data_IF_480718658048
#
_entry.id   IF_480718658048
#
_cell.length_a   1.000
_cell.length_b   1.000
_cell.length_c   1.000
_cell.angle_alpha   90.00
_cell.angle_beta   90.00
_cell.angle_gamma   90.00
#
_symmetry.space_group_name_H-M   'P 1'
#
loop_
_entity.id
_entity.type
_entity.pdbx_description
1 polymer ?
#
# COMPACT_ATOMS: atom_id res chain seq x y z
N UNK A 1 -19.60 -46.04 3.97
CA UNK A 1 -18.49 -46.02 4.62
C UNK A 1 -17.83 -44.84 3.79
N UNK A 2 -18.38 -43.59 3.62
CA UNK A 2 -17.99 -42.46 3.24
C UNK A 2 -16.48 -41.87 3.77
N UNK A 3 -15.13 -42.03 3.26
CA UNK A 3 -14.22 -41.90 4.47
C UNK A 3 -13.67 -39.83 3.36
N UNK A 4 -14.45 -39.14 4.38
CA UNK A 4 -14.02 -37.92 4.07
C UNK A 4 -12.54 -37.57 4.67
N UNK A 5 -11.68 -37.09 3.32
CA UNK A 5 -10.15 -36.69 3.38
C UNK A 5 -9.70 -34.94 4.27
N UNK A 6 -9.65 -34.56 5.40
CA UNK A 6 -9.41 -33.93 6.10
C UNK A 6 -8.05 -33.58 5.75
N UNK A 7 -8.20 -32.65 4.73
CA UNK A 7 -6.92 -32.08 4.16
C UNK A 7 -6.59 -30.97 5.24
N UNK A 8 -5.12 -31.26 5.82
CA UNK A 8 -4.65 -30.63 6.51
C UNK A 8 -4.24 -28.62 5.85
N UNK A 9 -4.92 -27.76 5.90
CA UNK A 9 -4.28 -26.81 5.10
C UNK A 9 -3.78 -25.76 6.47
N UNK A 10 -2.84 -25.73 6.34
CA UNK A 10 -1.89 -24.93 7.55
C UNK A 10 -2.25 -23.47 7.29
N UNK A 11 -3.03 -22.98 8.42
CA UNK A 11 -3.62 -21.87 9.08
C UNK A 11 -2.28 -21.47 9.15
N UNK A 12 -1.99 -20.04 7.91
CA UNK A 12 -0.86 -19.61 8.10
C UNK A 12 -1.32 -18.21 9.17
N UNK A 13 -1.20 -18.76 10.60
CA UNK A 13 -0.70 -17.39 11.16
C UNK A 13 -0.18 -16.42 11.05
N UNK A 14 -0.28 -15.68 10.81
CA UNK A 14 0.44 -14.34 10.70
C UNK A 14 0.18 -13.85 11.95
N UNK A 15 0.96 -13.85 12.45
CA UNK A 15 1.22 -13.30 14.23
C UNK A 15 0.86 -11.91 14.08
N UNK A 16 -0.27 -11.25 14.10
CA UNK A 16 -0.72 -10.08 14.83
C UNK A 16 -0.41 -10.29 16.80
N UNK A 17 1.16 -9.93 16.81
CA UNK A 17 1.78 -9.99 17.74
C UNK A 17 2.40 -8.84 17.96
N UNK A 18 2.27 -7.73 18.46
CA UNK A 18 3.00 -6.49 19.06
C UNK A 18 2.07 -5.43 19.31
N UNK A 19 0.95 -5.53 20.19
CA UNK A 19 0.37 -4.21 20.87
C UNK A 19 -0.24 -4.52 22.02
N UNK A 20 0.70 -4.67 23.30
CA UNK A 20 0.03 -4.30 24.26
C UNK A 20 1.22 -4.55 25.23
N UNK A 21 2.32 -3.77 25.47
CA UNK A 21 3.06 -3.98 26.49
C UNK A 21 2.83 -2.97 27.37
N UNK A 22 1.48 -2.84 28.51
CA UNK A 22 1.16 -2.06 29.61
C UNK A 22 1.59 -2.76 30.85
N UNK A 23 2.33 -1.95 31.37
CA UNK A 23 2.95 -2.37 32.65
C UNK A 23 1.80 -2.62 34.09
N UNK A 24 2.39 -4.07 34.24
CA UNK A 24 1.40 -4.96 35.33
C UNK A 24 0.53 -3.57 36.64
N UNK A 25 -0.92 -4.62 36.96
CA UNK A 25 -1.34 -4.26 38.08
C UNK A 25 -2.15 -5.65 38.60
N UNK A 26 -2.16 -6.21 39.50
CA UNK A 26 -2.72 -7.53 39.38
C UNK A 26 -4.51 -7.52 39.65
N UNK A 27 -5.14 -8.67 39.57
CA UNK A 27 -6.61 -8.96 38.98
C UNK A 27 -7.57 -8.35 40.32
N UNK A 28 -8.65 -7.78 39.61
CA UNK A 28 -10.10 -8.37 40.43
C UNK A 28 -11.38 -7.74 39.51
N UNK A 29 -12.23 -8.88 39.57
CA UNK A 29 -13.21 -8.59 38.60
C UNK A 29 -13.91 -8.85 37.70
N UNK A 30 -15.10 -9.56 37.65
CA UNK A 30 -15.56 -10.32 36.42
C UNK A 30 -17.05 -9.38 36.62
N UNK A 31 -17.15 -8.44 35.37
CA UNK A 31 -18.16 -8.10 35.19
C UNK A 31 -18.88 -8.35 33.48
N UNK A 32 -19.82 -8.79 33.93
CA UNK A 32 -20.75 -9.51 32.51
C UNK A 32 -21.30 -8.58 31.66
N UNK A 33 -21.01 -8.84 30.39
CA UNK A 33 -21.86 -7.80 29.51
C UNK A 33 -23.50 -8.08 29.38
N UNK A 34 -23.50 -6.16 29.25
CA UNK A 34 -25.02 -6.09 29.61
C UNK A 34 -25.36 -6.02 27.86
N UNK A 35 -26.46 -6.93 27.56
CA UNK A 35 -26.60 -6.98 26.21
C UNK A 35 -27.44 -5.09 25.91
N UNK A 36 -27.04 -4.96 24.80
CA UNK A 36 -27.67 -4.15 23.92
C UNK A 36 -28.82 -4.35 23.37
N UNK A 37 -30.34 -3.95 23.37
CA UNK A 37 -31.32 -4.06 23.16
C UNK A 37 -31.52 -4.04 21.48
N UNK A 38 -31.86 -4.33 20.47
CA UNK A 38 -32.53 -4.99 18.98
C UNK A 38 -33.37 -3.68 19.12
N UNK A 39 -33.28 -2.65 17.96
CA UNK A 39 -34.27 -2.01 17.50
C UNK A 39 -35.31 -2.80 16.75
N UNK A 40 -36.40 -2.70 16.94
CA UNK A 40 -38.00 -3.13 17.03
C UNK A 40 -38.12 -2.00 15.78
N UNK A 41 -38.80 -2.77 15.02
CA UNK A 41 -39.97 -2.10 13.39
C UNK A 41 -41.14 -1.89 14.20
N UNK A 42 -41.88 -0.64 13.43
CA UNK A 42 -43.18 -0.29 14.31
C UNK A 42 -43.67 0.48 12.52
N UNK A 43 -44.56 -0.44 11.71
CA UNK A 43 -45.36 0.20 11.02
C UNK A 43 -46.20 1.53 10.94
N UNK A 44 -46.12 2.18 10.50
CA UNK A 44 -47.26 3.37 10.17
C UNK A 44 -47.68 3.63 8.55
N UNK A 45 -48.82 3.89 8.80
CA UNK A 45 -49.44 3.52 7.13
C UNK A 45 -49.58 4.89 6.88
N UNK A 46 -50.02 5.20 4.96
CA UNK A 46 -49.85 5.68 4.39
C UNK A 46 -50.61 7.31 4.89
N UNK A 47 -50.06 8.48 3.83
CA UNK A 47 -51.47 9.18 3.21
C UNK A 47 -50.67 10.16 1.82
N UNK A 48 -50.78 9.47 0.62
CA UNK A 48 -50.55 10.42 -0.62
C UNK A 48 -51.23 11.87 -0.95
N UNK A 49 -50.41 12.79 -1.43
CA UNK A 49 -51.19 13.85 -1.86
C UNK A 49 -50.72 13.04 -3.98
N UNK A 50 -51.35 14.35 -4.07
CA UNK A 50 -52.05 14.15 -5.28
C UNK A 50 -51.19 14.53 -6.73
N UNK A 51 -51.33 13.57 -8.15
CA UNK A 51 -50.20 13.48 -8.96
C UNK A 51 -50.33 15.03 -10.08
N UNK A 52 -48.74 15.72 -10.31
CA UNK A 52 -48.37 16.66 -11.19
C UNK A 52 -48.78 15.96 -12.51
N UNK A 53 -49.44 16.82 -13.89
CA UNK A 53 -49.06 16.40 -15.08
C UNK A 53 -48.08 16.63 -15.60
N UNK A 54 -47.72 15.19 -16.28
CA UNK A 54 -46.57 15.63 -17.71
C UNK A 54 -47.10 15.02 -19.12
N UNK A 55 -47.54 16.31 -19.90
CA UNK A 55 -47.75 16.07 -21.23
C UNK A 55 -46.40 15.93 -21.71
N UNK A 56 -46.59 14.24 -22.64
CA UNK A 56 -45.96 13.73 -23.46
C UNK A 56 -45.79 14.68 -25.08
N UNK A 57 -44.17 15.18 -25.50
CA UNK A 57 -44.48 14.91 -27.31
C UNK A 57 -43.16 15.08 -27.61
N UNK A 58 -42.24 14.45 -28.63
CA UNK A 58 -40.95 14.07 -28.56
C UNK A 58 -40.33 15.45 -29.71
N UNK A 59 -38.66 15.06 -29.10
CA UNK A 59 -38.09 15.43 -30.25
C UNK A 59 -36.80 14.88 -30.49
N UNK A 60 -36.66 14.14 -31.65
CA UNK A 60 -35.64 13.37 -32.10
C UNK A 60 -34.94 13.92 -32.36
N UNK A 61 -33.42 13.98 -32.39
CA UNK A 61 -32.31 14.38 -33.40
C UNK A 61 -31.27 13.40 -32.56
N UNK A 62 -30.78 12.77 -33.63
CA UNK A 62 -29.84 11.51 -33.70
C UNK A 62 -28.65 12.20 -34.05
N UNK A 63 -28.03 12.24 -32.98
CA UNK A 63 -26.42 12.54 -32.78
C UNK A 63 -25.52 11.02 -32.56
N UNK A 64 -24.90 10.49 -33.52
CA UNK A 64 -24.12 9.37 -33.67
C UNK A 64 -22.92 9.93 -32.19
N UNK A 65 -22.63 9.41 -31.44
CA UNK A 65 -21.15 9.60 -30.64
C UNK A 65 -20.05 8.49 -31.51
N UNK A 66 -19.18 9.18 -31.70
CA UNK A 66 -17.99 8.43 -32.28
C UNK A 66 -17.23 7.90 -31.49
N UNK A 67 -17.41 6.42 -31.38
CA UNK A 67 -16.85 5.38 -30.41
C UNK A 67 -14.95 5.71 -30.52
N UNK A 68 -14.33 6.53 -30.23
CA UNK A 68 -12.86 6.68 -30.07
C UNK A 68 -12.75 5.75 -29.11
N UNK A 69 -11.55 4.91 -29.90
CA UNK A 69 -10.79 3.64 -29.07
C UNK A 69 -9.55 4.44 -28.96
N UNK A 70 -8.87 4.89 -28.03
CA UNK A 70 -7.46 5.37 -27.70
C UNK A 70 -6.78 4.29 -26.97
N UNK A 71 -6.28 3.79 -28.27
CA UNK A 71 -4.85 2.90 -27.88
C UNK A 71 -3.64 3.90 -26.96
N UNK A 72 -3.68 3.88 -26.19
CA UNK A 72 -2.65 3.78 -25.24
C UNK A 72 -1.73 3.07 -25.48
N UNK A 73 -0.35 3.08 -26.26
CA UNK A 73 0.67 3.04 -26.82
C UNK A 73 1.41 3.46 -26.12
N UNK A 74 1.82 3.82 -25.07
CA UNK A 74 2.61 4.26 -23.92
C UNK A 74 4.19 4.15 -23.95
N UNK A 75 4.92 4.22 -24.95
CA UNK A 75 6.47 3.53 -25.49
C UNK A 75 7.23 3.86 -23.84
N UNK A 76 7.60 2.84 -23.00
CA UNK A 76 8.65 2.63 -21.92
C UNK A 76 9.77 4.20 -22.02
N UNK A 77 9.84 5.18 -21.50
CA UNK A 77 10.81 6.01 -21.35
C UNK A 77 11.51 5.57 -21.11
N UNK A 78 12.91 5.34 -22.41
CA UNK A 78 13.68 5.27 -22.25
C UNK A 78 14.95 6.11 -21.57
N UNK A 79 14.70 6.49 -20.46
CA UNK A 79 15.38 7.71 -19.34
C UNK A 79 16.71 7.07 -19.55
N UNK A 80 17.44 7.79 -20.01
CA UNK A 80 19.14 7.90 -20.07
C UNK A 80 19.41 8.64 -18.84
N UNK A 81 18.41 7.38 -17.98
CA UNK A 81 19.12 8.42 -16.25
C UNK A 81 21.10 8.27 -16.66
N UNK A 82 21.49 9.55 -16.28
CA UNK A 82 22.98 9.44 -16.33
C UNK A 82 23.01 8.49 -14.75
N UNK A 83 24.05 7.78 -14.67
CA UNK A 83 24.77 6.81 -13.55
C UNK A 83 25.24 7.35 -13.18
N UNK A 84 25.21 7.52 -11.53
CA UNK A 84 26.03 8.59 -10.19
C UNK A 84 27.33 7.37 -10.45
N UNK A 85 28.20 8.09 -10.83
CA UNK A 85 29.95 7.19 -11.42
C UNK A 85 29.83 5.98 -9.77
N UNK A 86 29.22 6.66 -8.63
CA UNK A 86 29.85 5.60 -7.41
C UNK A 86 28.41 4.41 -6.62
N UNK A 87 27.31 3.94 -7.85
CA UNK A 87 26.01 3.40 -7.98
C UNK A 87 27.49 2.06 -8.47
N UNK A 88 27.26 0.93 -7.53
CA UNK A 88 27.36 -0.27 -7.17
C UNK A 88 26.83 -0.82 -8.55
N UNK A 89 27.27 -1.73 -9.11
CA UNK A 89 26.66 -1.97 -10.28
C UNK A 89 25.52 -3.21 -10.10
N UNK A 90 24.20 -2.85 -10.81
CA UNK A 90 22.99 -3.59 -10.45
C UNK A 90 23.02 -5.33 -10.52
N UNK A 91 23.40 -6.51 -10.45
CA UNK A 91 24.07 -7.57 -10.67
C UNK A 91 22.69 -8.70 -10.87
N UNK A 92 21.53 -7.79 -10.43
CA UNK A 92 20.00 -9.03 -9.78
C UNK A 92 18.77 -8.39 -10.81
N UNK A 93 18.46 -8.84 -11.84
CA UNK A 93 17.33 -8.55 -12.69
C UNK A 93 16.13 -8.22 -11.47
N UNK A 94 16.12 -8.44 -10.61
CA UNK A 94 15.49 -8.45 -9.35
C UNK A 94 15.68 -7.36 -7.57
N UNK A 95 14.73 -7.05 -7.88
CA UNK A 95 14.83 -5.81 -6.95
C UNK A 95 13.71 -5.15 -6.34
N UNK A 96 13.89 -3.89 -5.30
CA UNK A 96 13.02 -3.02 -4.92
C UNK A 96 13.98 -1.66 -4.87
N UNK A 97 13.43 -0.46 -5.23
CA UNK A 97 14.28 0.40 -5.13
C UNK A 97 12.90 1.82 -4.93
N UNK A 98 13.30 2.78 -5.12
CA UNK A 98 12.20 4.17 -4.27
C UNK A 98 12.87 5.46 -5.97
N UNK A 99 11.78 5.66 -6.82
CA UNK A 99 11.46 6.64 -7.36
C UNK A 99 11.30 7.62 -6.79
N UNK A 100 11.84 9.02 -7.33
CA UNK A 100 11.33 10.42 -6.86
C UNK A 100 10.57 10.91 -8.17
N UNK A 101 9.47 11.82 -8.30
CA UNK A 101 8.85 12.98 -9.04
C UNK A 101 10.26 14.03 -9.72
N UNK A 102 10.72 14.12 -8.45
CA UNK A 102 11.69 15.23 -8.18
C UNK A 102 13.16 14.87 -7.23
N UNK A 103 14.19 15.51 -7.41
CA UNK A 103 15.05 15.47 -6.53
C UNK A 103 14.96 16.60 -5.72
N UNK A 104 14.86 17.57 -5.65
CA UNK A 104 14.92 18.84 -4.75
C UNK A 104 13.05 19.65 -4.86
N UNK A 105 13.39 20.67 -3.75
CA UNK A 105 12.09 20.89 -3.43
C UNK A 105 12.02 22.01 -2.52
N UNK A 106 11.26 22.82 -2.51
CA UNK A 106 10.97 24.18 -1.44
C UNK A 106 10.22 23.75 -0.30
N UNK A 107 10.64 23.96 0.50
CA UNK A 107 9.44 24.08 1.73
C UNK A 107 8.13 24.34 2.03
N UNK A 108 7.12 23.20 1.87
CA UNK A 108 5.75 23.29 1.57
C UNK A 108 5.32 22.18 0.47
N UNK A 109 6.71 21.98 -0.59
CA UNK A 109 6.52 21.55 -1.43
C UNK A 109 6.01 19.71 -1.50
N UNK A 110 5.63 18.80 -1.61
CA UNK A 110 5.63 17.53 -1.84
C UNK A 110 6.44 16.69 -2.82
N UNK A 111 7.25 15.89 -2.47
CA UNK A 111 8.50 15.16 -3.12
C UNK A 111 7.39 13.77 -3.28
N UNK A 112 6.91 13.18 -4.42
CA UNK A 112 6.47 11.82 -4.79
C UNK A 112 7.26 10.72 -4.90
N UNK A 113 7.27 9.77 -3.58
CA UNK A 113 8.62 8.25 -3.56
C UNK A 113 7.50 7.34 -3.97
N UNK A 114 7.96 6.99 -5.02
CA UNK A 114 7.20 5.38 -5.67
C UNK A 114 8.08 4.86 -5.52
N UNK A 115 7.36 3.42 -4.84
CA UNK A 115 8.13 2.14 -4.45
C UNK A 115 7.58 1.32 -5.35
N UNK A 116 8.61 0.58 -6.07
CA UNK A 116 9.03 -0.45 -7.16
C UNK A 116 9.95 -1.93 -7.02
N UNK A 117 9.25 -2.86 -7.22
CA UNK A 117 9.67 -3.91 -7.70
C UNK A 117 9.58 -4.82 -9.11
N UNK A 118 10.87 -5.54 -9.18
CA UNK A 118 11.26 -5.75 -10.63
C UNK A 118 11.54 -7.40 -10.35
N UNK A 119 11.11 -8.29 -10.63
CA UNK A 119 11.76 -9.98 -11.19
C UNK A 119 10.95 -10.71 -10.04
N UNK A 120 9.80 -10.09 -8.93
CA UNK A 120 9.40 -10.64 -7.97
C UNK A 120 8.70 -12.13 -8.42
N UNK A 121 9.14 -13.27 -8.98
CA UNK A 121 7.84 -13.94 -9.01
C UNK A 121 7.09 -14.34 -8.39
N UNK A 122 5.43 -14.72 -8.89
CA UNK A 122 4.77 -14.90 -7.87
C UNK A 122 3.98 -14.15 -6.59
N UNK A 123 4.30 -12.67 -6.71
CA UNK A 123 4.00 -11.87 -6.06
C UNK A 123 3.39 -12.09 -5.11
N UNK A 124 3.13 -12.02 -3.86
CA UNK A 124 1.24 -12.22 -3.01
C UNK A 124 1.48 -10.81 -2.25
N UNK A 125 2.29 -9.64 -1.75
CA UNK A 125 2.18 -9.16 -0.76
C UNK A 125 4.05 -8.55 -0.42
N UNK A 126 4.12 -7.81 0.57
CA UNK A 126 5.04 -6.56 0.90
C UNK A 126 4.82 -6.65 2.50
N UNK A 127 6.02 -6.51 3.45
CA UNK A 127 6.34 -5.70 4.36
C UNK A 127 7.35 -4.84 4.18
N UNK A 128 7.25 -3.45 4.90
CA UNK A 128 8.60 -2.52 4.41
C UNK A 128 8.69 -1.88 5.88
N UNK A 129 9.48 -0.97 6.04
CA UNK A 129 10.09 -0.75 7.33
C UNK A 129 11.55 0.66 6.65
N UNK A 130 11.11 1.77 6.93
CA UNK A 130 11.68 2.72 6.01
C UNK A 130 11.82 4.01 7.02
N UNK A 131 12.97 4.78 6.73
CA UNK A 131 13.12 5.66 7.93
C UNK A 131 13.11 6.96 7.25
N UNK A 132 13.25 8.52 7.91
CA UNK A 132 13.24 9.54 7.00
C UNK A 132 13.47 10.41 8.80
N UNK A 133 14.11 11.55 8.29
CA UNK A 133 14.10 13.04 9.32
C UNK A 133 13.00 13.78 9.41
N UNK A 134 12.03 13.20 10.37
CA UNK A 134 10.92 14.30 11.00
C UNK A 134 11.05 15.73 10.94
N UNK A 135 12.08 15.76 11.14
CA UNK A 135 12.82 17.22 11.27
C UNK A 135 13.21 18.06 9.62
N UNK A 136 12.58 17.29 8.83
CA UNK A 136 13.02 17.95 7.49
C UNK A 136 12.21 17.59 6.87
N UNK A 137 11.94 16.22 6.64
CA UNK A 137 9.88 15.72 5.94
C UNK A 137 9.07 15.58 6.63
N UNK A 138 7.40 15.52 5.84
CA UNK A 138 6.85 14.68 6.39
C UNK A 138 6.31 13.70 5.77
N UNK A 139 5.82 13.09 6.40
CA UNK A 139 4.82 11.83 5.64
C UNK A 139 3.78 12.15 5.25
N UNK A 140 2.93 12.34 4.07
CA UNK A 140 1.39 12.61 3.85
C UNK A 140 1.12 12.02 2.58
N UNK A 141 -0.10 11.79 2.48
CA UNK A 141 -0.71 11.50 1.46
C UNK A 141 -0.66 11.62 0.44
N UNK A 142 -0.15 10.95 -1.05
CA UNK A 142 0.83 11.49 -2.15
C UNK A 142 -0.35 12.40 -2.99
N UNK A 143 -1.61 12.24 -2.94
CA UNK A 143 -2.62 13.38 -3.47
C UNK A 143 -3.12 14.48 -2.86
N UNK A 144 -2.98 14.19 -1.61
CA UNK A 144 -4.37 15.33 -0.94
C UNK A 144 -3.09 16.11 0.23
N UNK A 145 -1.64 15.82 0.65
CA UNK A 145 -0.78 16.71 1.19
C UNK A 145 -1.56 16.25 2.59
N UNK A 146 -2.58 15.50 3.05
CA UNK A 146 -2.35 15.09 4.84
C UNK A 146 -1.48 14.73 5.33
N UNK A 147 -1.46 15.06 6.24
CA UNK A 147 -0.30 13.91 7.71
C UNK A 147 -0.87 12.51 6.84
N UNK A 148 0.15 11.71 6.97
CA UNK A 148 -0.05 10.34 7.50
C UNK A 148 -0.24 9.76 8.98
N UNK A 149 -1.70 9.36 9.45
CA UNK A 149 -1.74 8.68 10.62
C UNK A 149 -0.99 7.65 11.04
N UNK A 150 -0.90 7.12 12.26
CA UNK A 150 -0.01 6.11 12.97
C UNK A 150 -0.86 4.54 12.55
N UNK A 151 -1.84 4.45 11.46
CA UNK A 151 -2.31 3.18 11.38
C UNK A 151 -2.66 3.82 9.93
N UNK A 152 -2.20 4.41 8.96
CA UNK A 152 -2.71 4.78 7.79
C UNK A 152 -1.18 4.07 7.09
N UNK A 153 -1.85 3.39 6.00
CA UNK A 153 -1.03 2.84 5.00
C UNK A 153 -0.48 3.62 3.95
N UNK A 154 0.55 3.47 3.13
CA UNK A 154 0.63 4.39 1.95
C UNK A 154 -0.15 4.12 0.86
N UNK A 155 -1.12 4.68 0.08
CA UNK A 155 -2.18 4.47 -1.29
C UNK A 155 -0.80 4.23 -2.34
N UNK A 156 -1.84 3.98 -3.58
CA UNK A 156 -1.38 4.03 -4.83
C UNK A 156 -0.71 2.74 -5.37
N UNK A 157 0.36 2.63 -6.13
CA UNK A 157 0.58 1.29 -6.37
C UNK A 157 0.06 0.44 -7.67
N UNK A 158 0.07 -0.43 -8.60
CA UNK A 158 -0.26 -1.17 -9.53
C UNK A 158 0.03 -2.03 -9.27
N UNK A 159 0.41 -3.00 -7.75
CA UNK A 159 0.36 -4.33 -7.83
C UNK A 159 -0.54 -4.39 -6.25
N UNK A 160 -1.46 -5.16 -6.07
CA UNK A 160 -2.26 -6.03 -4.86
C UNK A 160 -3.37 -4.94 -4.72
N UNK A 161 -4.12 -4.83 -6.36
CA UNK A 161 -4.88 -4.16 -6.62
C UNK A 161 -6.85 -4.43 -6.16
N UNK A 162 -6.68 -6.04 -6.93
CA UNK A 162 -7.65 -6.64 -7.40
C UNK A 162 -8.40 -6.82 -5.99
N UNK A 163 -9.42 -6.46 -5.56
CA UNK A 163 -10.41 -6.71 -4.47
C UNK A 163 -10.28 -7.74 -4.66
N UNK A 164 -10.90 -9.07 -5.92
CA UNK A 164 -11.29 -10.31 -5.66
C UNK A 164 -10.60 -11.61 -4.87
N UNK A 165 -9.32 -10.89 -4.92
CA UNK A 165 -8.36 -11.79 -3.96
C UNK A 165 -8.05 -11.14 -2.57
N UNK A 166 -9.10 -10.00 -2.28
CA UNK A 166 -9.19 -9.73 -0.73
C UNK A 166 -7.66 -8.91 -0.32
N UNK A 167 -7.71 -7.49 -0.88
CA UNK A 167 -6.44 -7.13 -0.65
C UNK A 167 -6.47 -6.32 1.21
N UNK A 168 -5.47 -6.70 1.47
CA UNK A 168 -5.39 -6.15 3.06
C UNK A 168 -4.03 -5.63 3.98
N UNK A 169 -4.27 -4.45 3.54
CA UNK A 169 -3.01 -3.49 4.16
C UNK A 169 -2.98 -3.54 5.21
N UNK A 170 -1.96 -2.58 5.66
CA UNK A 170 -1.66 -2.29 7.10
C UNK A 170 -0.61 -1.61 7.32
N UNK A 171 -0.66 -0.74 8.53
CA UNK A 171 0.60 0.11 8.92
C UNK A 171 0.16 0.17 10.61
N UNK A 172 1.85 0.46 10.97
CA UNK A 172 1.64 0.96 12.53
C UNK A 172 3.40 1.67 12.23
N UNK A 173 2.91 3.19 11.46
CA UNK A 173 4.02 4.12 11.73
C UNK A 173 4.65 4.37 13.33
N UNK A 174 5.67 5.24 13.12
CA UNK A 174 6.42 5.86 14.16
C UNK A 174 6.61 6.85 13.88
N UNK A 175 5.47 8.23 13.39
CA UNK A 175 5.80 9.45 12.56
C UNK A 175 6.81 10.34 13.58
N UNK A 176 6.96 10.36 14.67
CA UNK A 176 7.48 11.28 15.65
C UNK A 176 9.16 10.88 15.56
N UNK A 177 9.39 9.85 15.10
CA UNK A 177 10.87 9.23 14.92
C UNK A 177 11.10 8.99 13.74
N UNK A 178 10.12 8.88 12.68
CA UNK A 178 10.42 8.93 11.19
C UNK A 178 10.63 8.04 11.09
N UNK A 179 9.43 6.89 11.03
CA UNK A 179 9.61 5.28 11.21
C UNK A 179 8.14 5.36 10.24
N UNK A 180 8.05 4.92 9.06
CA UNK A 180 7.23 3.88 7.94
C UNK A 180 7.29 2.34 8.34
N UNK A 181 6.47 1.68 8.98
CA UNK A 181 6.44 0.70 9.04
C UNK A 181 4.66 -0.24 8.31
N UNK A 182 4.77 -0.79 7.51
CA UNK A 182 3.53 -0.87 6.15
C UNK A 182 3.90 -1.99 5.55
N UNK A 183 2.48 -2.48 5.50
CA UNK A 183 2.80 -3.95 3.81
C UNK A 183 1.27 -3.91 3.54
N UNK A 184 1.25 -4.80 2.41
CA UNK A 184 0.32 -5.12 1.64
C UNK A 184 0.01 -6.61 1.22
N UNK A 185 -0.98 -7.61 1.61
CA UNK A 185 -1.26 -9.07 0.80
C UNK A 185 -2.53 -9.41 -0.01
N UNK A 186 -2.38 -9.93 -0.80
CA UNK A 186 -3.81 -10.90 -1.20
C UNK A 186 -4.11 -11.96 -0.06
N UNK A 187 -5.14 -11.72 0.80
CA UNK A 187 -5.29 -12.92 1.40
C UNK A 187 -6.10 -14.23 0.52
N UNK A 188 -6.26 -13.85 -0.59
CA UNK A 188 -7.19 -15.24 -1.26
C UNK A 188 -5.94 -15.85 -2.32
N UNK A 189 -4.64 -16.46 -1.75
CA UNK A 189 -3.38 -16.72 -2.45
C UNK A 189 -4.21 -17.99 -3.76
N UNK A 190 -5.06 -18.67 -3.11
CA UNK A 190 -5.57 -20.10 -3.86
C UNK A 190 -6.06 -19.36 -4.90
N UNK A 191 -6.83 -18.35 -5.03
CA UNK A 191 -7.80 -17.96 -6.22
C UNK A 191 -6.45 -17.22 -7.19
N UNK A 192 -6.08 -16.39 -6.54
CA UNK A 192 -5.21 -15.95 -6.99
C UNK A 192 -3.68 -16.83 -7.98
N UNK A 193 -3.55 -17.80 -7.27
CA UNK A 193 -2.39 -18.50 -7.71
C UNK A 193 -3.26 -19.41 -9.52
N UNK A 194 -4.72 -20.12 -9.16
CA UNK A 194 -5.88 -20.83 -9.93
C UNK A 194 -6.00 -19.88 -11.10
N UNK A 195 -6.17 -18.40 -11.45
CA UNK A 195 -6.04 -17.45 -12.55
C UNK A 195 -4.81 -17.03 -12.83
N UNK A 196 -3.63 -17.74 -12.46
CA UNK A 196 -2.26 -17.68 -13.32
C UNK A 196 -1.73 -16.27 -14.07
N UNK A 197 -1.93 -14.96 -13.40
CA UNK A 197 -1.95 -13.48 -13.50
C UNK A 197 -1.12 -13.20 -12.55
N UNK A 198 -0.15 -14.18 -12.11
CA UNK A 198 0.88 -13.03 -11.03
C UNK A 198 1.52 -12.16 -11.93
N UNK A 199 1.71 -10.87 -11.15
CA UNK A 199 2.01 -9.85 -11.58
C UNK A 199 3.81 -9.59 -10.99
N UNK A 200 4.87 -9.94 -11.67
CA UNK A 200 6.54 -9.67 -11.14
C UNK A 200 7.11 -8.70 -10.65
N UNK A 201 6.58 -7.66 -11.26
CA UNK A 201 7.21 -5.97 -11.36
C UNK A 201 6.25 -5.01 -11.40
N UNK A 202 6.34 -3.62 -10.77
CA UNK A 202 5.03 -2.64 -10.80
C UNK A 202 5.33 -2.21 -9.55
N UNK A 203 4.82 -1.41 -9.52
CA UNK A 203 4.47 -0.31 -8.08
C UNK A 203 3.79 -1.25 -6.91
N UNK A 204 4.15 -1.15 -5.93
CA UNK A 204 3.82 -1.42 -4.49
C UNK A 204 3.04 -0.38 -3.57
N UNK A 205 3.37 0.62 -3.35
CA UNK A 205 3.19 1.99 -2.87
C UNK A 205 3.34 3.51 -3.51
N UNK A 206 3.01 4.63 -3.28
CA UNK A 206 3.14 5.63 -3.31
C UNK A 206 3.10 6.32 -1.84
N UNK A 207 4.41 7.23 -1.18
CA UNK A 207 4.31 7.93 -0.39
C UNK A 207 4.44 9.41 -0.54
N UNK A 208 4.07 11.10 -0.03
CA UNK A 208 4.43 12.03 -0.30
C UNK A 208 5.11 12.19 0.87
N UNK A 209 6.47 13.10 0.66
CA UNK A 209 7.20 13.57 1.74
C UNK A 209 6.78 15.41 0.86
N UNK A 210 6.49 15.76 2.38
CA UNK A 210 6.35 17.35 2.44
C UNK A 210 7.62 17.77 2.87
N UNK A 211 8.45 18.76 2.56
CA UNK A 211 9.47 19.94 2.76
C UNK A 211 9.25 20.38 4.12
N UNK A 212 9.41 20.12 4.90
CA UNK A 212 9.84 20.93 6.21
C UNK A 212 10.59 21.39 6.41
N UNK A 213 12.21 21.59 5.90
CA UNK A 213 13.57 21.95 5.81
C UNK A 213 14.22 21.63 4.63
N UNK A 214 14.93 22.60 3.80
CA UNK A 214 15.46 22.50 2.61
C UNK A 214 16.62 21.90 3.07
N UNK A 215 17.11 21.72 3.78
CA UNK A 215 18.19 20.63 4.51
C UNK A 215 18.71 19.14 3.52
N UNK A 216 19.54 19.02 3.10
CA UNK A 216 19.88 17.61 2.58
C UNK A 216 19.54 16.73 3.58
N UNK A 217 18.85 15.64 2.69
CA UNK A 217 18.13 14.59 3.58
C UNK A 217 18.28 13.24 2.79
N UNK A 218 17.75 11.82 3.66
CA UNK A 218 17.47 10.82 2.74
C UNK A 218 16.50 10.25 3.20
N UNK A 219 15.55 9.08 2.37
CA UNK A 219 15.04 8.37 2.75
C UNK A 219 15.75 6.89 2.56
N UNK A 220 14.89 5.87 3.64
CA UNK A 220 16.18 4.64 3.49
C UNK A 220 15.32 3.71 3.85
N UNK A 221 15.77 2.42 3.09
CA UNK A 221 14.81 1.39 3.65
C UNK A 221 15.78 0.60 4.75
N UNK A 222 15.34 0.43 6.11
CA UNK A 222 15.96 0.16 7.48
C UNK A 222 15.90 -0.81 8.11
N UNK A 223 16.64 -1.92 8.84
CA UNK A 223 16.14 -3.09 9.36
C UNK A 223 15.18 -2.52 11.12
N UNK A 224 14.27 -3.29 11.37
CA UNK A 224 14.32 -3.07 12.73
C UNK A 224 14.03 -4.57 13.16
N UNK A 225 14.22 -4.58 14.38
CA UNK A 225 13.58 -6.00 15.09
C UNK A 225 12.06 -6.03 15.46
N UNK A 226 11.28 -5.64 14.84
CA UNK A 226 9.74 -5.94 14.47
C UNK A 226 9.25 -6.88 12.96
N UNK A 227 10.60 -6.84 12.05
CA UNK A 227 10.76 -7.96 11.23
C UNK A 227 11.97 -8.34 10.94
N UNK A 228 12.27 -9.12 12.09
CA UNK A 228 13.58 -10.07 12.08
C UNK A 228 13.52 -10.93 10.66
N UNK A 229 14.93 -11.14 10.04
CA UNK A 229 15.11 -11.69 8.65
C UNK A 229 14.84 -10.81 7.41
N UNK A 230 14.35 -9.77 7.86
CA UNK A 230 13.73 -8.64 6.45
C UNK A 230 15.47 -8.39 5.76
N UNK A 231 15.72 -8.18 4.64
CA UNK A 231 16.60 -7.74 4.12
C UNK A 231 16.52 -6.16 4.06
N UNK A 232 17.07 -5.55 4.92
CA UNK A 232 17.44 -3.85 5.04
C UNK A 232 15.82 -3.46 5.35
N UNK A 233 14.96 -4.04 6.17
CA UNK A 233 13.69 -3.26 6.20
C UNK A 233 12.91 -3.94 5.03
N UNK A 234 13.28 -4.89 4.49
CA UNK A 234 11.97 -5.21 3.11
C UNK A 234 12.24 -6.61 3.42
N UNK A 235 10.75 -7.18 3.40
CA UNK A 235 10.14 -8.46 2.71
C UNK A 235 9.22 -8.35 1.89
N UNK A 236 9.65 -9.81 1.39
CA UNK A 236 8.99 -9.74 0.08
C UNK A 236 8.08 -10.99 0.23
N UNK A 237 7.15 -11.69 -0.10
CA UNK A 237 5.89 -12.94 0.18
C UNK A 237 5.41 -13.28 -1.32
N UNK A 238 5.75 -14.60 -1.61
CA UNK A 238 5.35 -15.49 -2.93
C UNK A 238 4.01 -15.64 -2.80
N UNK A 239 2.98 -16.27 -3.32
CA UNK A 239 2.19 -16.91 -3.08
C UNK A 239 1.73 -18.43 -2.34
N UNK A 240 2.85 -18.72 -1.92
CA UNK A 240 2.79 -20.16 -1.35
C UNK A 240 3.36 -19.72 0.25
N UNK A 241 3.16 -17.99 0.56
CA UNK A 241 3.07 -17.81 1.74
C UNK A 241 4.76 -17.57 2.06
N UNK A 242 6.12 -17.93 1.40
CA UNK A 242 7.13 -17.80 1.35
C UNK A 242 8.21 -16.32 1.51
N UNK A 243 8.58 -16.36 2.00
CA UNK A 243 9.90 -15.17 2.04
C UNK A 243 10.35 -15.37 0.50
N UNK A 244 10.79 -14.26 0.27
CA UNK A 244 10.96 -14.13 -1.09
C UNK A 244 12.99 -14.06 -1.07
N UNK A 245 13.75 -14.72 -1.60
CA UNK A 245 15.40 -14.57 -1.14
C UNK A 245 15.70 -13.94 -2.78
N UNK A 246 16.82 -14.02 -2.62
CA UNK A 246 18.03 -13.12 -3.77
C UNK A 246 17.29 -11.96 -4.57
N UNK A 247 16.65 -11.13 -3.88
CA UNK A 247 16.76 -9.97 -4.83
C UNK A 247 17.54 -8.76 -4.09
N UNK A 248 17.93 -7.27 -4.81
CA UNK A 248 18.58 -6.46 -4.42
C UNK A 248 17.52 -5.45 -3.52
N UNK A 249 18.15 -4.34 -2.62
CA UNK A 249 17.05 -3.31 -1.90
C UNK A 249 18.64 -2.40 -2.39
N UNK A 250 18.21 -1.42 -3.53
CA UNK A 250 18.47 -0.30 -3.36
C UNK A 250 17.65 0.58 -2.98
N UNK A 251 19.00 1.97 -2.40
CA UNK A 251 17.91 2.71 -1.21
C UNK A 251 18.28 3.71 -2.52
N UNK A 252 17.03 4.72 -1.74
CA UNK A 252 16.81 5.92 -2.76
C UNK A 252 18.08 7.06 -2.96
N UNK A 253 17.85 7.66 -3.68
CA UNK A 253 19.15 9.02 -3.71
C UNK A 253 18.69 10.32 -2.26
N UNK A 254 19.67 10.72 -2.65
CA UNK A 254 19.45 12.06 -1.62
C UNK A 254 18.81 13.21 -1.91
N UNK A 255 17.77 13.78 -1.34
CA UNK A 255 17.09 14.37 -1.60
C UNK A 255 17.65 15.74 -1.29
N UNK A 256 17.65 17.72 -1.99
CA UNK A 256 18.07 18.47 -1.67
C UNK A 256 19.34 18.09 -1.34
N UNK A 257 20.35 17.59 -2.38
CA UNK A 257 21.27 17.54 -2.40
C UNK A 257 22.59 18.37 -3.03
N UNK A 258 23.51 18.94 -2.09
CA UNK A 258 24.32 20.22 -2.14
C UNK A 258 25.05 20.32 -3.80
N UNK A 259 24.92 21.48 -4.14
CA UNK A 259 25.29 21.21 -5.51
C UNK A 259 24.80 21.23 -6.67
N UNK A 260 23.56 20.68 -6.96
CA UNK A 260 22.32 20.35 -8.49
C UNK A 260 21.41 21.53 -7.80
#
# INVERSE_FOLDING_TARGET
>A
MLKLNFIKVPIIVLMVAILCSCSGKKPDERIEPTQTPLPTEQSNTATTPPPADINEDPDTTDNQVPKETSSFNTPLPTNNAVLDPDATPITTNKGIWVDFDKGTAKVGEIIKAQISIKGITNFLGYQINMKYDPKVLEAVHPDTGEPLDIGEPPSGGTLIQNPEYGVFPIAKNDLENGVLNFGSVYLNANEYKKAGQAKSDGTIAVIGFKILNTKETAISFEDTSVMPNAKSGVQLFDWDGKTVQGFDVIQPPIINKAGE
#
